data_IF_054738294082
#
_entry.id   IF_054738294082
#
_cell.length_a   1.000
_cell.length_b   1.000
_cell.length_c   1.000
_cell.angle_alpha   90.00
_cell.angle_beta   90.00
_cell.angle_gamma   90.00
#
_symmetry.space_group_name_H-M   'P 1'
#
loop_
_entity.id
_entity.type
_entity.pdbx_description
1 polymer ?
#
# COMPACT_ATOMS: atom_id res chain seq x y z
N UNK A 1 -41.41 47.83 -28.83
CA UNK A 1 -42.42 46.73 -28.41
C UNK A 1 -43.08 45.64 -28.84
N UNK A 2 -41.63 44.89 -29.10
CA UNK A 2 -42.06 42.91 -29.37
C UNK A 2 -41.73 42.26 -28.17
N UNK A 3 -42.82 42.07 -27.51
CA UNK A 3 -42.18 40.49 -26.08
C UNK A 3 -41.82 40.02 -27.11
N UNK A 4 -40.86 39.15 -26.67
CA UNK A 4 -40.03 38.13 -26.84
C UNK A 4 -41.17 37.09 -25.72
N UNK A 5 -41.68 36.48 -26.51
CA UNK A 5 -42.43 35.20 -25.88
C UNK A 5 -41.21 33.90 -25.98
N UNK A 6 -40.90 34.10 -24.03
CA UNK A 6 -40.11 33.08 -24.13
C UNK A 6 -40.77 31.27 -23.90
N UNK A 7 -40.69 30.61 -24.79
CA UNK A 7 -40.92 29.23 -25.09
C UNK A 7 -40.49 28.45 -24.17
N UNK A 8 -40.91 27.43 -23.00
CA UNK A 8 -40.13 26.37 -22.51
C UNK A 8 -39.48 25.61 -23.52
N UNK A 9 -38.55 25.14 -23.83
CA UNK A 9 -38.04 24.11 -24.69
C UNK A 9 -38.23 23.18 -23.62
N UNK A 10 -38.90 22.26 -24.63
CA UNK A 10 -38.93 20.81 -23.90
C UNK A 10 -37.92 19.61 -23.97
N UNK A 11 -37.93 19.48 -22.59
CA UNK A 11 -37.12 18.49 -22.12
C UNK A 11 -36.19 17.26 -23.48
N UNK A 12 -36.81 17.04 -23.82
CA UNK A 12 -36.10 16.01 -25.20
C UNK A 12 -34.88 16.98 -26.10
N UNK A 13 -35.74 18.37 -26.64
CA UNK A 13 -34.76 19.43 -27.26
C UNK A 13 -33.33 19.84 -26.33
N UNK A 14 -33.58 19.97 -25.37
CA UNK A 14 -31.92 19.90 -24.76
C UNK A 14 -31.16 18.81 -24.60
N UNK A 15 -31.90 17.58 -24.63
CA UNK A 15 -31.17 16.36 -24.62
C UNK A 15 -30.53 15.67 -25.78
N UNK A 16 -31.49 16.53 -27.24
CA UNK A 16 -30.63 16.02 -28.37
C UNK A 16 -29.73 17.43 -28.29
N UNK A 17 -30.07 18.89 -28.07
CA UNK A 17 -28.62 19.80 -28.09
C UNK A 17 -27.25 19.01 -27.48
N UNK A 18 -27.18 18.48 -26.26
CA UNK A 18 -26.20 18.30 -25.71
C UNK A 18 -25.45 16.87 -26.05
N UNK A 19 -26.32 15.61 -26.76
CA UNK A 19 -26.39 14.75 -27.15
C UNK A 19 -25.56 15.14 -28.77
N UNK A 20 -25.44 16.18 -29.28
CA UNK A 20 -24.90 16.78 -30.52
C UNK A 20 -23.64 17.96 -30.44
N UNK A 21 -23.49 18.09 -29.12
CA UNK A 21 -22.54 19.42 -29.67
C UNK A 21 -21.28 18.24 -28.45
N UNK A 22 -21.01 17.73 -29.72
CA UNK A 22 -18.88 17.32 -29.51
C UNK A 22 -18.04 19.02 -29.88
N UNK A 23 -18.61 19.26 -28.75
CA UNK A 23 -17.20 20.01 -28.58
C UNK A 23 -15.49 19.80 -29.15
N UNK A 24 -15.41 19.85 -30.12
CA UNK A 24 -14.19 19.72 -30.94
C UNK A 24 -13.50 21.16 -30.21
N UNK A 25 -12.91 20.94 -29.00
CA UNK A 25 -11.55 21.50 -28.57
C UNK A 25 -10.75 21.43 -29.27
N UNK A 26 -9.85 22.76 -29.90
CA UNK A 26 -8.79 21.99 -30.46
C UNK A 26 -7.33 21.26 -29.44
N UNK A 27 -7.60 20.01 -29.19
CA UNK A 27 -6.80 19.19 -28.51
C UNK A 27 -5.44 19.41 -28.91
N UNK A 28 -4.84 21.09 -28.53
CA UNK A 28 -3.22 20.99 -28.39
C UNK A 28 -3.08 19.48 -27.52
N UNK A 29 -2.27 18.83 -27.90
CA UNK A 29 -1.77 18.11 -27.34
C UNK A 29 -1.06 18.01 -25.37
N UNK A 30 -2.06 18.20 -24.60
CA UNK A 30 -1.30 18.46 -23.46
C UNK A 30 -0.75 17.00 -23.10
N UNK A 31 0.61 17.04 -22.91
CA UNK A 31 1.11 16.11 -22.80
C UNK A 31 0.52 15.79 -21.07
N UNK A 32 -0.67 14.80 -20.91
CA UNK A 32 -0.83 14.56 -19.45
C UNK A 32 0.48 13.93 -19.31
N UNK A 33 1.16 14.15 -18.34
CA UNK A 33 2.69 14.54 -17.23
C UNK A 33 1.85 12.94 -16.72
N UNK A 34 1.77 11.67 -17.05
CA UNK A 34 1.34 10.67 -16.11
C UNK A 34 2.52 10.53 -15.08
N UNK A 35 2.19 11.17 -14.24
CA UNK A 35 3.11 10.70 -13.03
C UNK A 35 2.94 9.14 -12.66
N UNK A 36 3.61 8.19 -12.45
CA UNK A 36 3.93 7.51 -11.80
C UNK A 36 3.18 6.88 -10.47
N UNK A 37 2.58 5.76 -10.00
CA UNK A 37 2.39 5.63 -8.46
C UNK A 37 2.90 4.68 -7.91
N UNK A 38 4.01 3.84 -8.52
CA UNK A 38 4.76 2.66 -8.07
C UNK A 38 5.58 2.67 -8.95
N UNK A 39 6.53 1.88 -8.85
CA UNK A 39 7.14 1.25 -9.57
C UNK A 39 6.97 0.26 -10.75
N UNK A 40 5.87 -0.38 -10.67
CA UNK A 40 4.98 -0.80 -11.69
C UNK A 40 4.99 -0.35 -13.14
N UNK A 41 4.39 1.03 -12.75
CA UNK A 41 3.98 2.16 -13.79
C UNK A 41 5.13 2.49 -14.45
N UNK A 42 6.12 2.70 -13.32
CA UNK A 42 7.75 3.14 -14.05
C UNK A 42 8.12 2.30 -14.71
N UNK A 43 7.28 0.97 -15.29
CA UNK A 43 8.50 -0.05 -15.47
C UNK A 43 7.38 0.29 -16.75
N UNK A 44 6.16 0.06 -16.82
CA UNK A 44 5.30 -0.07 -17.68
C UNK A 44 5.63 1.58 -18.31
N UNK A 45 5.78 2.84 -18.17
CA UNK A 45 5.94 3.87 -18.60
C UNK A 45 6.96 3.43 -19.65
N UNK A 46 8.36 1.80 -19.83
CA UNK A 46 9.42 2.18 -20.38
C UNK A 46 10.53 1.51 -19.75
N UNK A 47 10.30 2.44 -18.47
CA UNK A 47 11.77 2.25 -17.36
C UNK A 47 11.86 0.85 -17.42
N UNK A 48 12.52 0.47 -17.32
CA UNK A 48 13.64 -1.17 -17.29
C UNK A 48 15.04 -1.15 -16.69
N UNK A 49 14.80 -0.27 -16.07
CA UNK A 49 16.63 -0.15 -15.14
C UNK A 49 16.38 0.19 -13.67
N UNK A 50 16.95 -0.81 -12.81
CA UNK A 50 17.03 -0.31 -11.89
C UNK A 50 17.36 1.24 -11.08
N UNK A 51 16.90 1.37 -9.74
CA UNK A 51 17.21 2.42 -9.32
C UNK A 51 16.23 3.20 -9.03
N UNK A 52 16.90 4.68 -8.61
CA UNK A 52 15.98 5.75 -7.88
C UNK A 52 14.59 6.29 -8.96
N UNK A 53 13.68 6.28 -8.38
CA UNK A 53 13.04 6.97 -9.22
C UNK A 53 11.93 8.17 -8.60
N UNK A 54 11.40 8.73 -8.70
CA UNK A 54 10.07 9.94 -8.20
C UNK A 54 8.67 9.08 -8.46
N UNK A 55 8.12 8.63 -7.50
CA UNK A 55 7.13 8.12 -7.54
C UNK A 55 5.51 8.95 -7.16
N UNK A 56 4.06 9.24 -7.39
CA UNK A 56 3.34 9.92 -6.88
C UNK A 56 1.97 8.65 -6.31
N UNK A 57 1.58 8.20 -5.23
CA UNK A 57 0.81 7.73 -4.46
C UNK A 57 -0.44 8.22 -4.71
N UNK A 58 -1.24 7.79 -4.73
CA UNK A 58 -2.84 8.49 -5.02
C UNK A 58 -3.41 8.05 -3.42
N UNK A 59 -3.23 8.88 -2.32
CA UNK A 59 -3.44 9.18 -1.36
C UNK A 59 -2.95 10.24 -0.56
N UNK A 60 -4.37 10.54 0.41
CA UNK A 60 -4.01 12.13 0.88
C UNK A 60 -2.98 12.28 1.80
N UNK A 61 -2.64 11.48 2.40
CA UNK A 61 -1.24 11.56 3.03
C UNK A 61 0.21 12.10 2.36
N UNK A 62 0.06 11.76 1.12
CA UNK A 62 1.41 12.47 0.21
C UNK A 62 0.69 14.08 0.21
N UNK A 63 -0.27 13.89 -0.29
CA UNK A 63 -0.89 15.44 -0.50
C UNK A 63 -0.26 16.10 -2.14
N UNK A 64 -0.50 14.91 -2.86
CA UNK A 64 0.55 15.24 -4.40
C UNK A 64 1.99 15.52 -4.58
N UNK A 65 2.48 15.39 -3.37
CA UNK A 65 4.03 15.19 -3.37
C UNK A 65 4.56 13.99 -3.89
N UNK A 66 5.68 13.80 -4.63
CA UNK A 66 6.36 12.63 -4.77
C UNK A 66 7.08 12.32 -3.40
N UNK A 67 7.13 10.84 -3.79
CA UNK A 67 7.92 10.21 -3.62
C UNK A 67 9.40 9.42 -3.92
N UNK A 68 10.25 9.54 -3.21
CA UNK A 68 11.53 8.51 -3.78
C UNK A 68 11.59 7.24 -3.23
N UNK A 69 11.42 6.64 -4.33
CA UNK A 69 11.62 4.67 -4.33
C UNK A 69 13.45 4.01 -5.11
N UNK A 70 13.82 3.39 -4.24
CA UNK A 70 14.76 2.43 -5.55
C UNK A 70 13.28 1.25 -6.02
N UNK A 71 13.00 1.66 -7.10
CA UNK A 71 12.40 0.33 -8.41
C UNK A 71 13.88 -0.70 -8.25
N UNK A 72 13.10 -2.18 -8.30
CA UNK A 72 13.83 -3.42 -8.55
C UNK A 72 13.04 -3.86 -10.38
N UNK A 73 13.48 -3.65 -11.12
CA UNK A 73 13.55 -3.45 -12.30
C UNK A 73 13.59 -5.20 -12.34
N UNK A 74 14.08 -5.72 -12.47
CA UNK A 74 15.25 -7.30 -12.92
C UNK A 74 14.25 -8.36 -12.09
N UNK A 75 13.92 -8.82 -10.71
CA UNK A 75 13.39 -9.77 -10.30
C UNK A 75 11.97 -10.09 -10.43
N UNK A 76 11.70 -11.10 -11.06
CA UNK A 76 10.43 -11.71 -11.21
C UNK A 76 9.95 -10.67 -11.57
N UNK A 77 10.41 -10.54 -13.13
CA UNK A 77 9.70 -9.39 -14.31
C UNK A 77 9.71 -7.80 -13.97
N UNK A 78 10.07 -7.77 -12.67
CA UNK A 78 10.50 -6.27 -12.38
C UNK A 78 9.04 -5.41 -11.61
N UNK A 79 8.93 -4.11 -11.53
CA UNK A 79 8.23 -3.27 -10.91
C UNK A 79 8.13 -3.22 -9.46
N UNK A 80 8.80 -3.93 -9.13
CA UNK A 80 8.84 -4.03 -7.47
C UNK A 80 9.35 -2.42 -7.10
N UNK A 81 8.52 -2.31 -5.92
CA UNK A 81 8.84 -0.81 -4.92
C UNK A 81 9.36 -1.62 -3.87
N UNK A 82 11.23 -0.58 -3.42
CA UNK A 82 11.58 -1.59 -2.09
C UNK A 82 11.27 -0.57 -1.33
N UNK A 83 10.78 -1.18 0.17
CA UNK A 83 9.94 -0.58 1.31
C UNK A 83 11.28 -0.33 2.51
N UNK A 84 12.15 -1.88 2.37
CA UNK A 84 13.06 -1.95 3.30
C UNK A 84 14.39 -2.43 2.67
N UNK A 85 15.24 -2.49 2.95
CA UNK A 85 16.97 -2.96 2.92
C UNK A 85 17.70 -2.67 3.92
N UNK A 86 18.14 -4.12 3.97
CA UNK A 86 19.38 -4.50 4.86
C UNK A 86 20.25 -5.00 4.31
N UNK A 87 21.81 -4.41 4.09
CA UNK A 87 22.70 -5.09 3.70
C UNK A 87 24.27 -4.69 4.44
N UNK A 88 25.42 -5.27 3.48
CA UNK A 88 27.01 -4.91 4.15
C UNK A 88 27.34 -3.22 3.78
N UNK A 89 26.42 -2.37 4.29
CA UNK A 89 26.55 -0.99 4.44
C UNK A 89 27.60 0.00 5.64
N UNK A 90 28.24 -1.20 5.93
CA UNK A 90 28.94 -0.50 7.12
C UNK A 90 27.91 0.38 8.36
N UNK A 91 26.63 0.09 8.54
CA UNK A 91 25.70 0.69 9.20
C UNK A 91 26.16 0.08 10.99
N UNK A 92 25.87 0.70 12.00
CA UNK A 92 25.44 0.14 12.92
C UNK A 92 24.49 -0.90 13.29
N UNK A 93 24.64 -2.03 14.17
CA UNK A 93 23.82 -2.86 14.19
C UNK A 93 22.62 -2.38 14.95
N UNK A 94 22.14 -1.38 15.37
CA UNK A 94 21.20 -0.19 16.43
C UNK A 94 20.75 0.71 15.17
N UNK A 95 21.12 0.49 13.85
CA UNK A 95 20.57 1.58 12.81
C UNK A 95 19.01 1.22 13.04
N UNK A 96 18.84 0.27 13.16
CA UNK A 96 16.95 0.01 13.02
C UNK A 96 16.83 0.21 14.50
N UNK A 97 16.99 0.92 15.69
CA UNK A 97 16.60 0.85 17.09
C UNK A 97 16.16 1.96 16.94
N UNK A 98 14.70 2.48 16.59
CA UNK A 98 14.55 3.96 16.08
C UNK A 98 13.07 3.69 17.05
N UNK A 99 12.97 5.25 16.90
CA UNK A 99 11.58 5.28 17.87
C UNK A 99 10.23 5.46 16.67
N UNK A 100 9.24 5.35 17.11
CA UNK A 100 7.92 5.72 16.12
C UNK A 100 7.79 6.71 15.39
N UNK A 101 8.26 7.84 15.88
CA UNK A 101 8.14 9.22 14.84
C UNK A 101 9.24 8.83 13.55
N UNK A 102 10.42 8.00 13.92
CA UNK A 102 11.52 7.67 12.85
C UNK A 102 10.88 6.68 11.91
N UNK A 103 10.16 5.68 12.39
CA UNK A 103 9.88 4.36 12.04
C UNK A 103 8.57 5.25 10.76
N UNK A 104 7.61 6.18 11.49
CA UNK A 104 6.64 6.89 10.73
C UNK A 104 7.33 7.15 9.89
N UNK A 105 8.04 8.02 9.67
CA UNK A 105 8.49 9.13 8.78
C UNK A 105 9.02 8.42 7.46
N UNK A 106 10.02 7.62 7.75
CA UNK A 106 10.95 6.76 7.39
C UNK A 106 12.41 7.47 7.80
N UNK A 107 13.69 6.43 7.38
CA UNK A 107 15.06 6.76 7.99
C UNK A 107 15.97 5.76 6.86
N UNK A 108 17.33 6.22 6.54
CA UNK A 108 18.06 5.71 6.02
C UNK A 108 18.27 6.10 4.31
N UNK A 109 18.99 5.51 3.91
CA UNK A 109 19.60 5.57 2.33
C UNK A 109 18.57 4.94 1.54
N UNK A 110 18.17 5.17 0.44
CA UNK A 110 17.23 4.63 -0.05
C UNK A 110 18.11 3.50 -1.45
N UNK A 111 19.19 3.73 -1.39
CA UNK A 111 20.54 3.13 -2.49
C UNK A 111 21.46 2.19 -0.90
N UNK A 112 20.68 2.26 0.20
CA UNK A 112 21.59 1.64 1.52
C UNK A 112 20.58 1.22 1.87
N UNK A 113 20.83 1.18 3.58
CA UNK A 113 20.08 0.59 4.66
C UNK A 113 19.22 1.27 4.68
N UNK A 114 17.45 1.25 4.95
CA UNK A 114 16.49 1.88 4.87
C UNK A 114 15.14 1.15 5.36
N UNK A 115 14.21 2.09 5.89
CA UNK A 115 13.15 1.70 5.94
C UNK A 115 12.17 2.90 5.81
N UNK A 116 11.26 2.51 4.31
CA UNK A 116 10.35 3.44 3.66
C UNK A 116 9.56 4.83 4.73
N UNK A 117 9.15 4.30 5.72
CA UNK A 117 8.20 5.14 6.24
C UNK A 117 6.90 4.82 6.39
N UNK A 118 6.03 4.25 8.09
CA UNK A 118 4.94 3.61 7.63
C UNK A 118 3.63 4.67 6.96
N UNK A 119 3.88 5.72 6.79
CA UNK A 119 2.90 6.47 6.40
C UNK A 119 2.80 6.35 4.97
N UNK A 120 4.00 6.44 4.37
CA UNK A 120 4.49 5.70 2.65
C UNK A 120 4.19 4.80 2.27
N UNK A 121 4.33 3.47 3.16
CA UNK A 121 3.85 2.26 2.93
C UNK A 121 2.42 2.01 3.04
N UNK A 122 1.89 2.52 3.69
CA UNK A 122 0.20 3.11 4.05
C UNK A 122 -0.36 3.81 2.87
N UNK A 123 0.33 4.84 2.68
CA UNK A 123 -0.22 5.47 1.49
C UNK A 123 -0.08 4.55 0.44
N UNK A 124 0.94 4.08 0.17
CA UNK A 124 1.38 2.75 -1.66
C UNK A 124 -0.22 1.53 -1.12
N UNK A 125 0.45 1.15 -0.20
CA UNK A 125 -0.83 -0.44 -0.12
C UNK A 125 -2.00 -0.26 0.12
N UNK A 126 -2.52 1.12 0.16
CA UNK A 126 -3.94 1.36 0.36
C UNK A 126 -4.63 1.98 -1.21
N UNK A 127 -3.12 2.23 -1.76
CA UNK A 127 -4.00 2.87 -2.84
C UNK A 127 -4.64 1.97 -4.24
N UNK A 128 -4.09 0.48 -3.63
CA UNK A 128 -4.63 -0.45 -4.91
C UNK A 128 -4.51 -1.82 -3.95
N UNK A 129 -4.34 -3.16 -4.67
CA UNK A 129 -4.49 -4.07 -3.62
C UNK A 129 -2.08 -4.33 -4.33
N UNK A 130 -1.74 -4.52 -2.87
CA UNK A 130 -0.31 -5.21 -3.23
C UNK A 130 0.18 -6.36 -3.03
N UNK A 131 0.95 -6.70 -3.63
CA UNK A 131 1.53 -8.43 -2.94
C UNK A 131 2.93 -7.41 -2.58
N UNK A 132 3.54 -8.48 -1.28
CA UNK A 132 4.90 -7.91 -0.43
C UNK A 132 5.58 -9.74 -0.50
N UNK A 133 7.15 -8.91 -1.09
CA UNK A 133 7.89 -10.46 -1.12
C UNK A 133 9.49 -10.09 -0.17
N UNK A 134 9.57 -10.88 0.25
CA UNK A 134 10.48 -10.34 1.24
C UNK A 134 11.49 -11.59 0.44
N UNK A 135 13.04 -10.72 0.22
CA UNK A 135 13.88 -11.97 0.00
C UNK A 135 14.99 -11.72 0.64
N UNK A 136 15.61 -12.81 1.24
CA UNK A 136 16.12 -13.23 2.03
C UNK A 136 18.07 -13.70 1.30
N UNK A 137 19.17 -13.33 1.87
CA UNK A 137 19.94 -13.96 1.21
C UNK A 137 21.19 -14.25 2.40
N UNK A 138 21.43 -15.70 2.74
CA UNK A 138 22.38 -15.85 3.92
C UNK A 138 24.06 -15.48 3.70
N UNK A 139 25.19 -15.92 4.56
CA UNK A 139 26.55 -15.20 3.98
C UNK A 139 26.58 -16.28 3.52
N UNK A 140 26.36 -17.70 3.16
CA UNK A 140 26.69 -18.35 2.39
C UNK A 140 26.48 -18.33 1.32
N UNK A 141 25.31 -17.53 0.60
CA UNK A 141 25.36 -17.02 -0.62
C UNK A 141 23.97 -17.47 -0.79
N UNK A 142 23.44 -18.42 0.05
CA UNK A 142 21.61 -18.91 -0.36
C UNK A 142 20.64 -17.96 -0.24
N UNK A 143 19.64 -18.34 -1.61
CA UNK A 143 18.99 -17.19 -1.77
C UNK A 143 17.44 -17.93 -0.93
N UNK A 144 16.42 -17.23 -0.47
CA UNK A 144 15.12 -17.73 -0.34
C UNK A 144 15.00 -16.60 -0.58
N UNK A 145 13.20 -16.92 -0.89
CA UNK A 145 11.60 -15.81 -0.73
C UNK A 145 10.38 -16.09 -0.28
N UNK A 146 9.85 -15.33 0.33
CA UNK A 146 8.70 -15.64 1.05
C UNK A 146 7.97 -13.97 -0.08
N UNK A 147 6.69 -14.71 -0.91
CA UNK A 147 5.64 -13.97 -1.28
C UNK A 147 4.51 -13.93 -0.84
N UNK A 148 3.51 -13.02 -0.54
CA UNK A 148 1.90 -13.22 0.01
C UNK A 148 1.21 -12.23 -1.06
N UNK A 149 0.52 -12.44 -1.60
CA UNK A 149 -0.42 -12.04 -2.64
C UNK A 149 -1.24 -10.88 -1.97
N UNK A 150 -1.69 -10.91 -0.23
CA UNK A 150 -2.40 -9.48 -0.34
C UNK A 150 -1.27 -9.00 0.69
N UNK A 151 -1.06 -7.40 0.59
CA UNK A 151 -0.37 -6.86 1.87
C UNK A 151 -1.10 -5.38 2.13
N UNK A 152 -1.23 -4.98 3.20
CA UNK A 152 -1.49 -3.77 3.04
C UNK A 152 -1.22 -3.57 4.91
N UNK A 153 -1.20 -1.95 5.54
CA UNK A 153 -1.46 -2.03 6.45
C UNK A 153 -2.47 -0.88 7.13
N UNK A 154 -2.98 -1.01 8.09
CA UNK A 154 -3.66 0.43 8.66
C UNK A 154 -3.03 1.68 8.73
N UNK A 155 -3.69 2.90 8.77
CA UNK A 155 -3.39 4.19 9.41
C UNK A 155 -2.53 3.90 10.54
N UNK A 156 -2.32 5.39 11.11
CA UNK A 156 -1.67 5.34 12.34
C UNK A 156 -2.75 5.16 13.49
N UNK A 157 -3.88 5.63 13.46
CA UNK A 157 -4.63 5.91 14.77
C UNK A 157 -5.12 4.68 14.52
N UNK A 158 -4.70 3.08 14.06
CA UNK A 158 -4.78 1.60 14.08
C UNK A 158 -3.59 1.70 14.55
N UNK A 159 -2.69 2.27 14.76
CA UNK A 159 -1.19 1.42 15.42
C UNK A 159 -0.46 0.94 13.65
N UNK A 160 -0.27 1.06 13.00
CA UNK A 160 -0.23 0.26 11.60
C UNK A 160 -0.41 -0.66 11.66
N UNK A 161 -1.31 -1.55 11.67
CA UNK A 161 -1.67 -2.96 11.98
C UNK A 161 -1.53 -3.87 10.35
N UNK A 162 -0.75 -5.01 10.88
CA UNK A 162 -0.46 -5.62 9.52
C UNK A 162 -1.48 -6.57 9.03
N UNK A 163 -1.73 -6.85 7.40
CA UNK A 163 -2.90 -7.43 7.17
C UNK A 163 -1.75 -8.26 5.97
N UNK A 164 -1.67 -9.32 6.54
CA UNK A 164 -0.77 -10.50 4.99
C UNK A 164 -0.91 -11.64 5.01
N UNK A 165 -1.22 -12.24 3.70
CA UNK A 165 -2.37 -13.43 3.65
C UNK A 165 -1.85 -14.06 2.58
N UNK A 166 -2.06 -15.06 1.73
CA UNK A 166 -1.85 -16.16 0.81
C UNK A 166 -0.32 -16.36 0.53
N UNK A 167 0.41 -16.82 1.34
CA UNK A 167 1.70 -17.06 1.27
C UNK A 167 2.54 -17.93 0.21
N UNK A 168 3.24 -17.77 -0.37
CA UNK A 168 3.47 -18.71 -1.58
C UNK A 168 5.63 -18.60 -1.23
N UNK A 169 6.35 -19.22 -1.98
CA UNK A 169 7.76 -19.17 -1.62
C UNK A 169 8.28 -20.30 -0.54
N UNK A 170 9.58 -20.50 -0.87
CA UNK A 170 10.49 -21.23 0.26
C UNK A 170 11.31 -20.73 1.33
N UNK A 171 11.12 -19.55 1.19
CA UNK A 171 11.71 -18.89 3.22
C UNK A 171 10.81 -19.47 4.15
N UNK A 172 9.52 -20.14 4.11
CA UNK A 172 8.44 -20.34 5.16
C UNK A 172 7.67 -19.30 5.76
N UNK A 173 6.65 -19.73 6.16
CA UNK A 173 5.47 -18.91 5.76
C UNK A 173 5.54 -18.28 7.57
N UNK A 174 6.81 -17.17 8.27
CA UNK A 174 6.51 -17.10 9.40
C UNK A 174 5.59 -15.42 9.68
N UNK A 175 5.19 -14.68 8.39
CA UNK A 175 5.18 -13.19 8.32
C UNK A 175 3.34 -14.05 8.61
N UNK A 176 2.87 -14.64 8.40
CA UNK A 176 1.13 -15.10 8.55
C UNK A 176 0.77 -15.50 9.83
N UNK A 177 2.17 -16.75 9.87
CA UNK A 177 2.13 -17.11 11.59
C UNK A 177 1.91 -16.66 12.74
N UNK A 178 2.41 -15.51 12.84
CA UNK A 178 3.35 -14.90 13.94
C UNK A 178 2.72 -13.26 14.07
N UNK A 179 2.90 -12.62 12.63
CA UNK A 179 2.65 -11.01 12.82
C UNK A 179 1.21 -10.55 11.88
N UNK A 180 0.48 -11.55 11.63
CA UNK A 180 -0.99 -11.39 10.73
C UNK A 180 -1.38 -10.55 12.09
N UNK A 181 -2.10 -9.74 11.11
CA UNK A 181 -3.11 -8.69 12.72
C UNK A 181 -2.59 -8.27 13.68
N UNK A 182 -1.35 -8.22 13.91
CA UNK A 182 -0.44 -7.69 15.06
C UNK A 182 -0.13 -6.04 14.85
N UNK A 183 0.06 -5.30 15.46
CA UNK A 183 0.12 -3.52 15.49
C UNK A 183 1.03 -3.47 15.49
N UNK A 184 2.28 -2.58 14.64
CA UNK A 184 3.39 -2.32 14.83
C UNK A 184 3.63 -1.45 16.75
N UNK A 185 4.99 -1.87 17.20
CA UNK A 185 5.54 -1.74 17.94
C UNK A 185 6.79 -0.86 18.01
N UNK A 186 7.68 0.05 18.98
CA UNK A 186 8.77 0.31 18.43
C UNK A 186 9.15 0.69 20.44
N UNK A 187 10.27 1.09 20.20
CA UNK A 187 11.06 1.19 21.98
C UNK A 187 10.39 2.15 22.96
N UNK A 188 9.92 3.28 22.10
CA UNK A 188 9.11 4.27 22.69
C UNK A 188 7.35 4.28 22.66
N UNK A 189 6.72 3.08 21.85
CA UNK A 189 5.53 2.92 21.60
C UNK A 189 5.18 1.18 21.44
N UNK A 190 4.48 0.70 22.53
CA UNK A 190 4.50 -0.57 22.96
C UNK A 190 3.06 -1.07 22.47
N UNK A 191 2.85 -1.75 21.19
CA UNK A 191 1.40 -1.97 21.15
C UNK A 191 1.45 -3.84 21.18
N UNK A 192 2.58 -4.52 21.34
CA UNK A 192 2.56 -5.77 20.60
C UNK A 192 1.35 -6.77 21.86
N UNK A 193 1.26 -8.16 21.51
CA UNK A 193 0.64 -9.25 22.22
C UNK A 193 1.00 -9.34 23.49
N UNK A 194 2.48 -8.89 24.03
CA UNK A 194 3.38 -10.02 24.94
C UNK A 194 3.00 -8.77 26.37
N UNK A 195 3.38 -9.42 26.98
CA UNK A 195 3.83 -8.96 28.61
C UNK A 195 4.87 -8.48 28.94
N UNK A 196 5.89 -8.63 28.05
CA UNK A 196 7.12 -7.68 27.90
C UNK A 196 7.05 -6.91 26.42
N UNK A 197 8.14 -5.63 26.29
CA UNK A 197 8.09 -4.91 25.32
C UNK A 197 9.09 -5.39 24.71
N UNK A 198 8.56 -6.12 23.37
CA UNK A 198 9.27 -6.86 22.40
C UNK A 198 10.44 -5.92 21.58
N UNK A 199 9.86 -5.08 20.75
CA UNK A 199 10.60 -3.97 20.83
C UNK A 199 12.00 -3.41 21.36
N UNK A 200 11.80 -3.86 22.70
CA UNK A 200 13.21 -3.56 23.85
C UNK A 200 14.32 -4.47 23.93
N UNK A 201 13.30 -5.76 23.26
CA UNK A 201 14.32 -6.95 23.30
C UNK A 201 14.73 -7.05 22.36
N UNK A 202 14.34 -7.00 21.03
CA UNK A 202 14.63 -7.38 19.61
C UNK A 202 15.36 -6.23 19.36
N UNK A 203 15.22 -4.74 19.68
CA UNK A 203 15.81 -3.94 18.98
C UNK A 203 15.73 -3.16 17.77
N UNK A 204 14.28 -3.28 17.61
CA UNK A 204 13.65 -2.81 16.43
C UNK A 204 12.57 -2.71 16.52
N UNK A 205 11.74 -1.99 15.23
CA UNK A 205 9.80 -1.65 14.99
C UNK A 205 9.98 -2.92 14.25
N UNK A 206 8.51 -3.31 14.27
CA UNK A 206 7.96 -4.52 14.34
C UNK A 206 6.36 -4.84 14.42
N UNK A 207 5.84 -5.60 13.51
CA UNK A 207 4.87 -5.92 13.67
C UNK A 207 4.72 -7.21 14.75
N UNK A 208 5.03 -7.07 16.51
CA UNK A 208 5.19 -8.39 17.02
C UNK A 208 3.51 -8.62 17.82
N UNK A 209 4.02 -10.10 17.79
CA UNK A 209 2.81 -10.83 18.28
C UNK A 209 3.11 -10.71 20.06
N UNK A 210 3.10 -12.27 20.08
CA UNK A 210 3.93 -12.74 21.93
C UNK A 210 5.42 -12.61 20.95
N UNK A 211 5.84 -11.60 20.97
CA UNK A 211 6.88 -11.35 20.41
C UNK A 211 7.42 -11.50 18.94
N UNK A 212 8.01 -12.31 18.34
CA UNK A 212 8.55 -12.31 17.21
C UNK A 212 10.11 -13.43 17.32
N UNK A 213 9.99 -14.85 16.14
CA UNK A 213 10.94 -15.39 15.99
C UNK A 213 10.76 -14.88 14.17
N UNK A 214 10.38 -13.57 13.82
CA UNK A 214 10.79 -13.74 11.99
C UNK A 214 10.95 -11.68 12.18
N UNK A 215 11.87 -11.52 12.44
CA UNK A 215 12.01 -10.01 12.78
C UNK A 215 13.17 -9.27 11.94
N UNK A 216 12.78 -8.49 10.72
CA UNK A 216 14.23 -7.58 9.42
C UNK A 216 14.74 -6.61 10.28
N UNK A 217 14.29 -6.23 11.29
CA UNK A 217 14.66 -5.04 11.70
C UNK A 217 15.36 -5.50 13.35
N UNK A 218 15.50 -6.78 13.50
CA UNK A 218 16.29 -6.96 14.88
C UNK A 218 17.97 -6.56 14.71
N UNK A 219 18.36 -6.38 15.87
CA UNK A 219 19.89 -5.75 16.39
C UNK A 219 21.05 -7.19 16.40
N UNK A 220 20.52 -8.39 16.95
CA UNK A 220 20.94 -9.69 17.84
C UNK A 220 21.44 -10.54 16.33
N UNK A 221 22.44 -11.03 16.64
CA UNK A 221 23.05 -11.68 15.67
C UNK A 221 22.56 -13.35 16.29
N UNK A 222 21.74 -13.85 15.23
CA UNK A 222 22.01 -15.28 15.84
C UNK A 222 22.72 -16.10 15.14
N UNK A 223 23.97 -16.58 16.25
CA UNK A 223 24.78 -17.80 15.78
C UNK A 223 24.30 -19.10 15.58
N UNK A 224 24.93 -19.29 14.47
CA UNK A 224 24.54 -20.79 13.73
C UNK A 224 23.87 -21.35 14.49
N UNK A 225 22.54 -21.98 14.74
CA UNK A 225 21.85 -23.23 14.65
C UNK A 225 20.24 -23.07 15.11
N UNK A 226 19.86 -22.43 14.78
CA UNK A 226 18.38 -22.31 14.31
C UNK A 226 17.74 -22.08 13.36
N UNK A 227 17.62 -23.38 12.71
CA UNK A 227 16.88 -23.64 11.29
C UNK A 227 15.45 -23.53 11.09
N UNK A 228 14.70 -22.40 11.87
CA UNK A 228 13.36 -22.44 11.50
C UNK A 228 12.64 -21.25 11.63
N UNK A 229 13.32 -19.98 11.72
CA UNK A 229 12.84 -18.73 11.72
C UNK A 229 13.57 -17.87 10.80
N UNK A 230 12.96 -16.98 9.80
CA UNK A 230 12.99 -15.25 9.58
C UNK A 230 13.87 -15.00 10.34
N UNK A 231 15.46 -15.26 11.33
CA UNK A 231 15.79 -14.56 12.13
C UNK A 231 17.56 -14.89 11.69
N UNK A 232 18.11 -13.59 11.00
CA UNK A 232 18.88 -12.69 11.99
C UNK A 232 19.99 -11.59 10.98
N UNK A 233 20.04 -10.71 11.50
CA UNK A 233 21.16 -9.68 11.15
C UNK A 233 22.58 -10.81 10.71
N UNK A 234 22.28 -11.73 10.45
CA UNK A 234 23.92 -12.13 9.42
C UNK A 234 23.78 -12.05 8.09
N UNK A 235 22.44 -11.75 7.63
CA UNK A 235 21.92 -12.01 5.89
C UNK A 235 22.99 -11.13 5.09
N UNK A 236 23.44 -11.38 4.45
CA UNK A 236 24.51 -10.45 3.49
C UNK A 236 23.51 -9.53 2.93
N UNK A 237 22.49 -9.66 2.89
CA UNK A 237 21.54 -9.36 1.95
C UNK A 237 19.58 -9.29 2.51
N UNK A 238 19.10 -8.25 2.98
CA UNK A 238 17.47 -8.65 3.14
C UNK A 238 16.60 -7.17 2.51
N UNK A 239 15.54 -7.97 1.76
CA UNK A 239 15.03 -6.71 1.58
C UNK A 239 13.08 -7.05 1.15
N UNK A 240 12.56 -5.75 1.81
CA UNK A 240 11.32 -6.12 1.32
C UNK A 240 10.49 -5.14 0.12
N UNK A 241 10.01 -6.04 -0.80
CA UNK A 241 9.42 -5.72 -2.27
C UNK A 241 7.74 -5.12 -1.96
N UNK A 242 7.08 -4.40 -2.61
CA UNK A 242 6.09 -4.15 -2.52
C UNK A 242 5.31 -4.07 -3.98
N UNK A 243 4.72 -4.95 -4.69
CA UNK A 243 4.14 -4.95 -6.13
C UNK A 243 2.81 -4.81 -6.30
N UNK A 244 2.68 -3.71 -7.10
CA UNK A 244 0.70 -3.96 -7.07
C UNK A 244 0.46 -5.27 -8.01
N UNK A 245 -1.01 -5.72 -7.61
CA UNK A 245 -1.35 -7.02 -8.08
C UNK A 245 -1.84 -6.42 -9.37
N UNK A 246 -1.20 -7.20 -10.63
CA UNK A 246 -2.13 -6.44 -11.42
C UNK A 246 -3.18 -7.79 -12.21
N UNK A 247 -3.42 -8.68 -11.34
CA UNK A 247 -4.24 -9.60 -12.10
C UNK A 247 -5.97 -9.29 -10.64
N UNK A 248 -5.67 -8.33 -9.53
CA UNK A 248 -6.78 -7.91 -9.39
C UNK A 248 -7.28 -7.06 -10.02
N UNK A 249 -8.52 -7.28 -9.99
CA UNK A 249 -10.31 -6.37 -10.19
C UNK A 249 -9.56 -5.46 -9.19
N UNK A 250 -9.98 -4.21 -9.74
CA UNK A 250 -9.70 -2.29 -9.79
C UNK A 250 -10.36 -2.73 -8.04
N UNK A 251 -9.72 -2.90 -6.79
CA UNK A 251 -10.66 -2.44 -5.74
C UNK A 251 -11.43 -0.93 -6.27
N UNK A 252 -13.08 -1.20 -5.69
CA UNK A 252 -13.82 0.42 -5.86
C UNK A 252 -12.85 0.62 -4.35
N UNK A 253 -12.84 1.74 -4.60
CA UNK A 253 -12.70 2.55 -3.80
C UNK A 253 -12.67 2.23 -2.31
N UNK A 254 -11.81 1.95 -1.60
CA UNK A 254 -12.26 1.68 -0.44
C UNK A 254 -13.07 2.42 0.61
N UNK A 255 -14.35 1.54 0.79
CA UNK A 255 -16.18 2.30 0.73
C UNK A 255 -15.55 3.43 1.41
N UNK A 256 -14.99 3.80 3.09
CA UNK A 256 -14.85 5.12 3.28
C UNK A 256 -13.84 5.73 2.27
N UNK A 257 -13.01 5.88 1.53
CA UNK A 257 -12.55 6.84 0.69
C UNK A 257 -13.60 7.57 -0.39
N UNK A 258 -14.64 6.77 -0.89
CA UNK A 258 -15.45 6.85 -1.63
C UNK A 258 -16.53 7.10 -0.75
N UNK A 259 -16.84 7.43 0.45
CA UNK A 259 -17.65 8.21 1.51
C UNK A 259 -16.77 9.33 1.70
N UNK A 260 -15.89 9.51 1.55
CA UNK A 260 -15.00 10.94 1.50
C UNK A 260 -14.94 11.52 0.43
N UNK A 261 -15.01 11.02 -0.71
CA UNK A 261 -14.92 11.45 -2.03
C UNK A 261 -16.52 12.13 -2.06
N UNK A 262 -17.33 11.00 -2.18
CA UNK A 262 -18.85 12.06 -1.70
C UNK A 262 -19.65 12.80 -1.01
N UNK A 263 -18.96 13.02 -0.07
CA UNK A 263 -18.89 14.05 1.22
C UNK A 263 -18.34 15.67 0.58
N UNK A 264 -17.11 15.36 -0.03
CA UNK A 264 -17.30 16.65 -0.05
C UNK A 264 -17.23 16.68 -2.45
N UNK A 265 -17.81 16.25 -2.33
CA UNK A 265 -18.70 16.44 -4.30
C UNK A 265 -19.70 17.13 -3.79
N UNK A 266 -19.14 18.10 -3.91
CA UNK A 266 -20.76 19.36 -3.85
C UNK A 266 -21.26 19.03 -5.30
N UNK A 267 -22.52 18.16 -5.57
CA UNK A 267 -23.26 18.60 -7.17
C UNK A 267 -23.52 19.80 -6.86
N UNK A 268 -23.37 20.96 -6.86
CA UNK A 268 -24.58 22.14 -7.35
C UNK A 268 -25.02 22.26 -9.10
N UNK A 269 -24.57 20.91 -9.50
CA UNK A 269 -25.36 21.05 -11.15
C UNK A 269 -26.15 19.40 -10.94
N UNK A 270 -26.26 19.05 -10.33
CA UNK A 270 -26.98 17.55 -10.76
C UNK A 270 -28.60 17.47 -10.30
N UNK A 271 -29.41 17.45 -11.31
CA UNK A 271 -30.61 17.61 -11.20
C UNK A 271 -31.24 16.01 -10.68
N UNK A 272 -32.13 16.09 -9.77
CA UNK A 272 -32.63 14.81 -8.90
C UNK A 272 -32.55 13.49 -9.50
N UNK A 273 -32.94 13.36 -10.43
CA UNK A 273 -33.03 11.79 -11.27
C UNK A 273 -31.14 11.23 -11.20
N UNK A 274 -30.12 11.98 -11.34
CA UNK A 274 -28.75 11.57 -10.94
C UNK A 274 -28.63 11.21 -9.56
N UNK A 275 -29.06 11.72 -8.25
CA UNK A 275 -28.88 11.26 -6.81
C UNK A 275 -29.53 10.05 -7.23
N UNK A 276 -30.75 9.40 -7.65
CA UNK A 276 -31.46 8.46 -7.41
C UNK A 276 -30.63 7.02 -7.90
N UNK A 277 -30.00 7.30 -8.97
CA UNK A 277 -29.14 5.99 -9.55
C UNK A 277 -27.81 6.24 -8.67
N UNK A 278 -27.11 6.79 -7.93
CA UNK A 278 -26.20 6.53 -7.33
C UNK A 278 -26.38 5.58 -6.02
N UNK A 279 -27.92 6.59 -5.75
CA UNK A 279 -28.30 5.69 -4.33
C UNK A 279 -28.64 3.97 -4.57
N UNK A 280 -29.09 3.86 -5.95
CA UNK A 280 -29.68 2.36 -6.23
C UNK A 280 -28.39 1.25 -6.71
N UNK A 281 -27.03 2.12 -6.82
CA UNK A 281 -26.05 1.73 -7.51
C UNK A 281 -24.92 1.11 -6.03
N UNK A 282 -25.63 1.97 -5.12
CA UNK A 282 -24.94 1.53 -3.43
C UNK A 282 -25.58 0.50 -2.87
N UNK A 283 -26.98 0.55 -2.96
CA UNK A 283 -27.73 -0.30 -2.11
C UNK A 283 -27.55 -1.81 -2.90
N UNK A 284 -27.26 -1.79 -4.26
CA UNK A 284 -27.32 -3.21 -5.07
C UNK A 284 -25.46 -3.68 -4.68
N UNK A 285 -24.34 -2.70 -4.14
CA UNK A 285 -23.33 -3.12 -3.59
C UNK A 285 -23.52 -3.68 -2.32
N UNK A 286 -24.27 -3.23 -1.48
CA UNK A 286 -24.25 -3.66 -0.16
C UNK A 286 -25.07 -4.98 -0.08
N UNK A 287 -25.57 -5.15 -0.79
CA UNK A 287 -26.72 -6.47 -0.82
C UNK A 287 -25.59 -7.69 -1.51
N UNK A 288 -24.42 -7.45 -1.83
CA UNK A 288 -23.95 -8.61 -2.55
C UNK A 288 -22.82 -8.84 -2.22
N UNK A 289 -22.34 -8.48 -0.69
CA UNK A 289 -21.44 -8.47 0.38
C UNK A 289 -21.71 -9.33 1.96
N UNK A 290 -23.31 -9.01 1.91
CA UNK A 290 -23.94 -9.53 3.18
C UNK A 290 -24.13 -10.81 2.74
N UNK A 291 -23.13 -11.69 3.71
CA UNK A 291 -23.32 -13.47 3.65
C UNK A 291 -24.66 -13.95 3.88
N UNK A 292 -25.16 -14.95 3.37
CA UNK A 292 -26.48 -14.90 4.13
C UNK A 292 -26.85 -14.99 5.25
N UNK A 293 -27.83 -14.69 5.96
CA UNK A 293 -28.25 -14.83 7.28
C UNK A 293 -28.28 -16.25 7.57
N UNK A 294 -27.76 -17.01 8.51
CA UNK A 294 -28.28 -18.09 8.47
C UNK A 294 -29.67 -17.96 9.90
N UNK A 295 -30.60 -18.72 9.11
CA UNK A 295 -31.96 -18.94 9.53
C UNK A 295 -31.31 -19.43 10.76
N UNK A 296 -31.51 -18.77 12.08
CA UNK A 296 -31.91 -19.97 13.15
C UNK A 296 -32.94 -20.90 13.60
N UNK A 297 -32.80 -21.51 13.11
CA UNK A 297 -33.90 -22.79 13.75
C UNK A 297 -34.09 -23.17 15.55
N UNK A 298 -34.75 -22.91 16.26
CA UNK A 298 -35.34 -23.16 17.15
C UNK A 298 -34.88 -24.31 18.34
#
# INVERSE_FOLDING_TARGET
PHEKTYHPMDCEEVLHSCQNHSMIVPTVPQEKTYHPMDCEEVLHNGHNQSGVYAIWPRNRLTDGKYLEVYCDMETDDGGWTVIQRRGNFNRSRLFFYQDWSTYKNGFGDIEEDFWLGNDNIFALTNQREYSIRFDLKTMEGEKRYALYDIFWIDDEDRKYTLHIQNYSGDAGNSMTREHANQKFSTKDQDNDASENNCSLVFKGGWWYGNCSHANLNDSRRTTEGSSRAITSSNDQYLRVIARRNSTATPLPLHPRLFLLWLENYQPEQCTEGCKKEVSILGDRYWASRLPPATRGSV
#
